data_IF_211246940077
#
_entry.id   IF_211246940077
#
_cell.length_a   1.000
_cell.length_b   1.000
_cell.length_c   1.000
_cell.angle_alpha   90.00
_cell.angle_beta   90.00
_cell.angle_gamma   90.00
#
_symmetry.space_group_name_H-M   'P 1'
#
loop_
_entity.id
_entity.type
_entity.pdbx_description
1 polymer ?
#
# COMPACT_ATOMS: atom_id res chain seq x y z
N UNK A 1 21.09 10.60 2.71
CA UNK A 1 20.79 9.05 1.90
C UNK A 1 20.97 8.29 3.26
N UNK A 2 20.02 7.52 3.00
CA UNK A 2 20.23 6.39 3.53
C UNK A 2 21.45 5.50 2.94
N UNK A 3 21.61 4.58 3.85
CA UNK A 3 22.70 3.28 3.56
C UNK A 3 21.94 1.92 4.02
N UNK A 4 22.18 0.72 3.99
CA UNK A 4 21.80 -0.18 4.06
C UNK A 4 22.04 -2.03 3.82
N UNK A 5 21.63 -2.90 4.31
CA UNK A 5 22.21 -4.20 3.71
C UNK A 5 21.54 -4.00 2.62
N UNK A 6 20.38 -4.06 2.22
CA UNK A 6 19.63 -4.19 1.22
C UNK A 6 18.86 -2.73 0.29
N UNK A 7 19.39 -2.34 -1.05
CA UNK A 7 18.09 -1.62 -1.55
C UNK A 7 17.39 -2.37 -2.52
N UNK A 8 16.32 -2.60 -3.18
CA UNK A 8 15.62 -2.41 -3.55
C UNK A 8 14.10 -1.62 -4.56
N UNK A 9 13.86 -1.54 -5.56
CA UNK A 9 12.69 -0.37 -6.29
C UNK A 9 11.40 -1.45 -6.58
N UNK A 10 10.89 -2.57 -5.27
CA UNK A 10 10.26 -3.46 -5.40
C UNK A 10 9.95 -3.05 -4.31
N UNK A 11 8.61 -2.92 -3.59
CA UNK A 11 7.81 -3.10 -2.54
C UNK A 11 8.04 -5.07 -1.91
N UNK A 12 7.64 -5.93 -2.75
CA UNK A 12 7.40 -7.09 -2.00
C UNK A 12 8.74 -7.85 -1.88
N UNK A 13 9.80 -7.35 -2.37
CA UNK A 13 11.40 -7.90 -2.23
C UNK A 13 11.79 -7.16 -1.33
N UNK A 14 11.00 -6.03 -0.43
CA UNK A 14 11.18 -4.93 0.70
C UNK A 14 10.58 -5.93 1.63
N UNK A 15 9.28 -6.51 1.48
CA UNK A 15 8.43 -6.95 2.58
C UNK A 15 9.34 -8.20 2.76
N UNK A 16 9.32 -9.16 1.86
CA UNK A 16 9.82 -10.80 2.24
C UNK A 16 11.03 -10.18 2.65
N UNK A 17 12.13 -9.41 2.70
CA UNK A 17 13.45 -9.28 3.62
C UNK A 17 13.27 -8.45 5.06
N UNK A 18 12.13 -7.68 5.21
CA UNK A 18 11.70 -7.59 6.17
C UNK A 18 10.88 -8.61 7.12
N UNK A 19 10.07 -9.24 6.56
CA UNK A 19 9.58 -10.80 7.28
C UNK A 19 10.73 -11.56 7.84
N UNK A 20 11.91 -11.84 6.55
CA UNK A 20 13.05 -12.59 6.96
C UNK A 20 13.77 -12.34 7.78
N UNK A 21 13.78 -10.91 8.57
CA UNK A 21 14.55 -10.20 9.46
C UNK A 21 15.23 -9.66 9.48
N UNK A 22 15.63 -9.06 7.82
CA UNK A 22 16.93 -8.30 7.49
C UNK A 22 16.71 -6.50 7.74
N UNK A 23 15.65 -6.56 8.13
CA UNK A 23 16.05 -5.20 9.11
C UNK A 23 14.36 -4.23 8.72
N UNK A 24 14.65 -3.38 9.06
CA UNK A 24 13.02 -2.26 9.06
C UNK A 24 12.96 -1.40 7.63
N UNK A 25 11.77 -1.24 7.10
CA UNK A 25 11.28 -1.15 6.31
C UNK A 25 10.05 0.26 6.44
N UNK A 26 9.92 1.11 5.28
CA UNK A 26 8.76 1.99 5.30
C UNK A 26 8.09 1.17 4.28
N UNK A 27 6.94 0.74 4.13
CA UNK A 27 5.91 0.06 3.42
C UNK A 27 4.60 0.44 3.74
N UNK A 28 4.16 0.38 2.52
CA UNK A 28 2.23 0.59 2.48
C UNK A 28 1.37 -0.13 3.26
N UNK A 29 0.60 -0.01 3.46
CA UNK A 29 -0.33 -1.02 4.82
C UNK A 29 -1.05 -2.21 3.82
N UNK A 30 -1.55 -1.94 2.48
CA UNK A 30 -1.75 -2.80 1.73
C UNK A 30 -1.09 -3.52 1.25
N UNK A 31 0.65 -3.66 1.38
CA UNK A 31 1.67 -4.68 1.02
C UNK A 31 1.81 -5.62 2.37
N UNK A 32 1.64 -4.71 3.42
CA UNK A 32 2.04 -5.70 4.88
C UNK A 32 1.24 -6.03 5.54
N UNK A 33 -0.24 -5.33 5.17
CA UNK A 33 -1.59 -5.99 6.57
C UNK A 33 -1.95 -6.72 6.99
N UNK A 34 -1.33 -8.28 6.36
CA UNK A 34 -1.60 -9.38 6.63
C UNK A 34 -0.44 -9.55 7.66
N UNK A 35 1.00 -9.09 7.28
CA UNK A 35 2.06 -9.71 7.79
C UNK A 35 1.69 -9.14 9.17
N UNK A 36 1.51 -8.36 9.45
CA UNK A 36 0.80 -7.18 10.21
C UNK A 36 -0.02 -8.31 11.27
N UNK A 37 -1.12 -7.98 11.10
CA UNK A 37 -2.12 -9.11 11.17
C UNK A 37 -2.22 -10.48 11.99
N UNK A 38 -1.06 -11.49 11.09
CA UNK A 38 -0.19 -12.66 11.14
C UNK A 38 1.02 -12.13 12.44
N UNK A 39 1.27 -11.07 12.45
CA UNK A 39 2.17 -10.86 14.08
C UNK A 39 4.15 -11.32 13.40
N UNK A 40 4.09 -11.27 12.03
CA UNK A 40 5.45 -11.79 11.05
C UNK A 40 5.99 -10.55 10.92
N UNK A 41 5.34 -9.23 10.99
CA UNK A 41 6.10 -7.59 10.62
C UNK A 41 5.05 -7.42 11.97
N UNK A 42 6.05 -6.26 12.61
CA UNK A 42 5.40 -4.94 13.85
C UNK A 42 5.56 -3.58 13.11
N UNK A 43 4.41 -2.94 13.74
CA UNK A 43 4.59 -1.34 13.61
C UNK A 43 5.31 -1.02 14.06
N UNK A 44 6.72 0.03 13.62
CA UNK A 44 6.98 0.60 14.44
C UNK A 44 7.43 2.46 14.50
N UNK A 45 7.32 2.74 15.70
CA UNK A 45 7.73 4.41 15.82
C UNK A 45 5.95 5.10 15.29
N UNK A 46 5.18 4.33 16.04
CA UNK A 46 3.95 5.00 15.64
C UNK A 46 3.35 6.54 15.13
N UNK A 47 4.02 7.09 16.28
CA UNK A 47 4.25 8.68 16.44
C UNK A 47 5.15 9.50 15.27
N UNK A 48 5.77 8.91 14.67
CA UNK A 48 6.73 9.12 13.17
C UNK A 48 6.12 8.58 12.17
N UNK A 49 4.48 9.06 12.03
CA UNK A 49 4.20 8.41 10.42
C UNK A 49 3.95 9.16 9.81
N UNK A 50 4.09 8.56 8.38
CA UNK A 50 4.41 9.82 7.33
C UNK A 50 2.93 10.17 6.48
N UNK A 51 2.92 11.18 5.72
CA UNK A 51 1.68 11.73 5.36
C UNK A 51 0.97 10.38 4.54
N UNK A 52 -0.43 10.42 4.59
CA UNK A 52 -1.20 9.31 4.03
C UNK A 52 -1.01 9.64 2.32
N UNK A 53 -0.36 8.28 2.13
CA UNK A 53 -0.82 8.44 0.48
C UNK A 53 -2.15 7.98 0.11
N UNK A 54 -2.27 8.66 -1.03
CA UNK A 54 -3.87 8.55 -2.00
C UNK A 54 -3.47 7.50 -3.08
N UNK A 55 -4.38 6.37 -3.26
CA UNK A 55 -4.91 5.50 -4.47
C UNK A 55 -5.64 6.43 -5.58
N UNK A 56 -4.87 6.61 -6.30
CA UNK A 56 -5.85 7.53 -7.95
C UNK A 56 -6.09 6.48 -8.91
N UNK A 57 -7.45 6.89 -9.32
CA UNK A 57 -7.49 5.90 -10.69
C UNK A 57 -7.99 7.32 -11.91
N UNK A 58 -6.42 6.99 -12.78
CA UNK A 58 -6.34 7.98 -13.50
C UNK A 58 -6.82 7.37 -15.19
N UNK A 59 -7.51 7.92 -16.01
CA UNK A 59 -7.99 7.83 -16.99
C UNK A 59 -7.31 8.79 -17.97
N UNK A 60 -7.26 8.40 -19.49
CA UNK A 60 -7.01 9.27 -20.72
C UNK A 60 -7.88 10.49 -20.54
N UNK A 61 -7.81 12.06 -20.57
CA UNK A 61 -8.69 12.74 -20.55
C UNK A 61 -9.56 12.67 -21.89
N UNK A 62 -10.86 12.10 -22.50
CA UNK A 62 -11.83 11.99 -23.81
C UNK A 62 -12.65 12.83 -23.30
N UNK A 63 -13.70 13.38 -24.38
CA UNK A 63 -14.90 14.27 -24.19
C UNK A 63 -15.55 13.48 -23.76
N UNK A 64 -16.20 12.08 -23.43
CA UNK A 64 -17.55 11.58 -22.93
C UNK A 64 -16.40 10.00 -22.34
N UNK A 65 -16.50 10.05 -21.21
CA UNK A 65 -15.86 8.91 -20.59
C UNK A 65 -16.68 7.65 -20.98
N UNK A 66 -15.62 6.78 -21.21
CA UNK A 66 -16.61 5.32 -21.72
C UNK A 66 -17.62 4.93 -20.19
N UNK A 67 -18.97 4.28 -20.70
CA UNK A 67 -19.72 3.97 -19.41
C UNK A 67 -19.02 2.89 -18.59
N UNK A 68 -18.29 2.13 -19.53
CA UNK A 68 -17.86 0.83 -18.69
C UNK A 68 -16.50 0.95 -17.89
N UNK A 69 -15.99 2.63 -18.09
CA UNK A 69 -14.52 2.92 -17.03
C UNK A 69 -15.36 3.53 -15.88
N UNK A 70 -16.29 3.86 -16.45
CA UNK A 70 -17.08 4.66 -15.27
C UNK A 70 -17.55 3.97 -14.29
N UNK A 71 -18.36 2.67 -14.78
CA UNK A 71 -18.65 1.86 -13.83
C UNK A 71 -17.75 0.76 -13.14
N UNK A 72 -16.82 0.64 -13.50
CA UNK A 72 -15.17 -0.12 -12.92
C UNK A 72 -14.68 1.13 -12.00
N UNK A 73 -14.53 2.53 -12.15
CA UNK A 73 -14.21 3.53 -11.08
C UNK A 73 -14.78 3.11 -10.44
N UNK A 74 -16.47 3.05 -10.03
CA UNK A 74 -17.37 2.96 -8.98
C UNK A 74 -17.30 2.05 -8.39
N UNK A 75 -17.20 0.28 -9.30
CA UNK A 75 -16.41 -0.39 -8.22
C UNK A 75 -15.10 -0.38 -7.49
N UNK A 76 -14.46 0.24 -7.92
CA UNK A 76 -12.70 0.43 -7.47
C UNK A 76 -13.72 0.84 -5.84
N UNK A 77 -13.83 2.08 -6.20
CA UNK A 77 -14.49 3.34 -5.08
C UNK A 77 -15.05 2.90 -3.74
N UNK A 78 -15.67 1.63 -4.45
CA UNK A 78 -16.85 1.24 -3.42
C UNK A 78 -16.07 0.01 -3.04
N UNK A 79 -15.27 -0.84 -3.76
CA UNK A 79 -14.27 -1.67 -2.56
C UNK A 79 -13.26 -1.48 -1.99
N UNK A 80 -13.16 -0.23 -1.95
CA UNK A 80 -11.48 0.26 -1.42
C UNK A 80 -11.64 1.53 0.18
N UNK A 81 -12.68 1.86 -0.55
CA UNK A 81 -13.18 3.19 0.16
C UNK A 81 -14.07 2.49 1.56
N UNK A 82 -14.45 3.75 2.57
CA UNK A 82 -13.42 4.63 3.25
C UNK A 82 -12.11 3.75 3.63
N UNK A 83 -12.55 2.81 4.15
CA UNK A 83 -11.02 1.83 4.41
C UNK A 83 -11.28 0.68 3.69
N UNK A 84 -9.86 0.74 3.72
CA UNK A 84 -9.55 -0.85 2.71
C UNK A 84 -9.21 -2.02 3.87
N UNK A 85 -9.73 -3.40 3.32
CA UNK A 85 -9.82 -4.80 4.78
C UNK A 85 -8.42 -4.99 4.80
N UNK A 86 -7.30 -4.11 4.81
CA UNK A 86 -5.86 -4.82 4.87
C UNK A 86 -5.87 -3.50 5.79
N UNK A 87 -6.28 -2.06 6.35
CA UNK A 87 -6.20 -1.35 7.20
C UNK A 87 -7.20 -1.72 8.26
N UNK A 88 -8.62 -2.18 8.38
CA UNK A 88 -9.00 -2.64 9.22
C UNK A 88 -8.79 -3.81 9.92
N UNK A 89 -9.07 -3.70 11.26
CA UNK A 89 -8.03 -4.25 12.35
C UNK A 89 -8.36 -5.93 12.28
#
# INVERSE_FOLDING_TARGET
>A
RVSGNLRANNGETLREAAVAGLGIIQSLTFLVGEDLKAGRLKRILPRHALPELSIHALYAQRRHLPAKVRVFIEFLAARFAPEPAWDAP
#
